data_IF_295288482301
#
_entry.id   IF_295288482301
#
_cell.length_a   1.000
_cell.length_b   1.000
_cell.length_c   1.000
_cell.angle_alpha   90.00
_cell.angle_beta   90.00
_cell.angle_gamma   90.00
#
_symmetry.space_group_name_H-M   'P 1'
#
loop_
_entity.id
_entity.type
_entity.pdbx_description
1 polymer ?
#
# COMPACT_ATOMS: atom_id res chain seq x y z
N UNK A 1 3.38 -39.19 -51.03
CA UNK A 1 2.65 -39.94 -49.90
C UNK A 1 3.66 -38.95 -48.38
N UNK A 2 2.47 -37.83 -48.86
CA UNK A 2 3.48 -36.95 -47.30
C UNK A 2 2.69 -37.17 -46.03
N UNK A 3 3.85 -37.73 -45.15
CA UNK A 3 3.64 -38.24 -43.20
C UNK A 3 2.61 -37.36 -42.67
N UNK A 4 1.59 -37.91 -42.97
CA UNK A 4 0.52 -37.68 -41.96
C UNK A 4 1.50 -36.87 -40.13
N UNK A 5 2.31 -38.01 -39.71
CA UNK A 5 2.86 -37.57 -38.78
C UNK A 5 3.36 -36.37 -38.18
N UNK A 6 4.11 -35.39 -39.20
CA UNK A 6 4.49 -34.13 -39.41
C UNK A 6 3.90 -33.10 -38.98
N UNK A 7 2.39 -33.27 -39.89
CA UNK A 7 1.09 -32.52 -39.45
C UNK A 7 0.67 -32.54 -38.05
N UNK A 8 0.33 -33.66 -37.37
CA UNK A 8 0.20 -33.84 -36.03
C UNK A 8 1.20 -32.90 -35.28
N UNK A 9 2.38 -33.00 -35.48
CA UNK A 9 3.54 -32.34 -34.78
C UNK A 9 3.36 -30.97 -34.52
N UNK A 10 3.13 -30.26 -35.86
CA UNK A 10 2.61 -29.00 -35.63
C UNK A 10 1.85 -28.23 -35.13
N UNK A 11 0.17 -29.39 -35.36
CA UNK A 11 -0.57 -28.42 -34.41
C UNK A 11 -0.63 -28.86 -32.77
N UNK A 12 0.15 -29.51 -32.38
CA UNK A 12 0.26 -29.62 -30.89
C UNK A 12 1.34 -28.69 -30.26
N UNK A 13 2.00 -28.28 -31.29
CA UNK A 13 2.88 -27.19 -30.70
C UNK A 13 2.12 -25.52 -30.40
N UNK A 14 0.52 -25.36 -31.34
CA UNK A 14 0.21 -24.16 -31.25
C UNK A 14 -0.78 -23.88 -29.98
N UNK A 15 -0.78 -25.19 -29.38
CA UNK A 15 -1.81 -25.41 -28.26
C UNK A 15 -0.68 -24.66 -27.18
N UNK A 16 0.25 -24.34 -26.82
CA UNK A 16 1.22 -24.28 -25.73
C UNK A 16 1.16 -22.08 -25.21
N UNK A 17 0.59 -21.33 -25.98
CA UNK A 17 0.53 -20.47 -26.10
C UNK A 17 -0.52 -19.74 -25.26
N UNK A 18 -0.76 -20.25 -23.98
CA UNK A 18 -1.83 -19.84 -22.70
C UNK A 18 -0.93 -18.77 -22.52
N UNK A 19 -1.58 -17.63 -22.73
CA UNK A 19 -1.74 -16.16 -22.29
C UNK A 19 -2.16 -16.23 -20.97
N UNK A 20 -1.15 -16.29 -20.13
CA UNK A 20 -1.00 -16.50 -18.90
C UNK A 20 -0.98 -14.16 -18.58
N UNK A 21 -2.09 -14.14 -18.87
CA UNK A 21 -2.68 -12.72 -17.88
C UNK A 21 -2.20 -13.01 -16.41
N UNK A 22 -1.14 -11.67 -16.35
CA UNK A 22 -0.76 -11.42 -14.88
C UNK A 22 -1.69 -10.82 -13.89
N UNK A 23 -1.98 -12.18 -12.79
CA UNK A 23 -3.11 -11.48 -11.92
C UNK A 23 -3.21 -10.48 -11.23
N UNK A 24 -4.22 -9.86 -10.84
CA UNK A 24 -3.87 -8.60 -9.97
C UNK A 24 -3.00 -8.16 -9.22
N UNK A 25 -2.54 -9.36 -8.44
CA UNK A 25 -1.37 -9.19 -7.61
C UNK A 25 -0.65 -8.75 -7.84
N UNK A 26 -0.22 -9.75 -8.95
CA UNK A 26 1.22 -9.29 -9.77
C UNK A 26 1.54 -7.85 -10.17
N UNK A 27 0.03 -7.63 -10.75
CA UNK A 27 0.35 -6.35 -11.06
C UNK A 27 0.16 -5.00 -10.34
N UNK A 28 -0.29 -5.39 -9.00
CA UNK A 28 -0.16 -4.75 -7.60
C UNK A 28 1.59 -4.69 -7.55
N UNK A 29 2.19 -5.73 -7.42
CA UNK A 29 3.45 -5.46 -7.24
C UNK A 29 4.54 -5.32 -8.13
N UNK A 30 4.06 -5.28 -9.26
CA UNK A 30 4.81 -4.73 -9.82
C UNK A 30 4.71 -3.08 -10.29
N UNK A 31 3.75 -2.32 -10.12
CA UNK A 31 3.72 -0.95 -9.93
C UNK A 31 4.12 -0.63 -8.65
N UNK A 32 4.25 -1.28 -7.52
CA UNK A 32 4.91 -1.19 -6.15
C UNK A 32 6.00 -0.71 -6.50
N UNK A 33 6.58 -2.03 -6.86
CA UNK A 33 8.09 -1.64 -6.95
C UNK A 33 8.77 -0.74 -8.09
N UNK A 34 7.89 -0.61 -8.91
CA UNK A 34 8.63 0.92 -9.54
C UNK A 34 8.37 2.40 -8.76
N UNK A 35 7.65 2.55 -7.20
CA UNK A 35 7.25 3.28 -6.94
C UNK A 35 8.25 3.71 -5.76
N UNK A 36 9.50 4.41 -5.96
CA UNK A 36 10.07 5.18 -5.06
C UNK A 36 9.54 6.35 -3.94
N UNK A 37 8.94 7.15 -4.36
CA UNK A 37 8.76 8.54 -3.95
C UNK A 37 6.86 9.03 -4.45
N UNK A 38 6.01 9.33 -3.55
CA UNK A 38 4.74 10.00 -3.97
C UNK A 38 4.41 11.04 -2.97
N UNK A 39 3.72 11.25 -3.73
CA UNK A 39 2.74 12.64 -3.29
C UNK A 39 1.99 13.03 -3.62
N UNK A 40 1.01 13.06 -2.18
CA UNK A 40 -0.87 12.81 -2.47
C UNK A 40 -1.31 13.64 -1.17
N UNK A 41 -2.48 13.75 -1.72
CA UNK A 41 -3.44 14.42 -0.80
C UNK A 41 -3.83 13.08 0.43
N UNK A 42 -4.34 13.04 1.48
CA UNK A 42 -4.98 11.91 2.11
C UNK A 42 -6.39 12.67 2.92
N UNK A 43 -7.29 12.01 3.56
CA UNK A 43 -8.38 11.93 4.53
C UNK A 43 -7.63 10.74 5.25
N UNK A 44 -7.66 10.94 6.68
CA UNK A 44 -7.71 10.21 7.62
C UNK A 44 -8.98 9.97 8.75
N UNK A 45 -9.17 9.18 8.87
CA UNK A 45 -10.34 8.87 10.11
C UNK A 45 -9.71 8.56 11.17
N UNK A 46 -9.93 8.86 12.36
CA UNK A 46 -9.46 8.62 13.48
C UNK A 46 -10.73 8.29 14.31
N UNK A 47 -11.10 6.99 14.78
CA UNK A 47 -12.63 7.05 15.30
C UNK A 47 -13.96 8.26 15.37
N UNK A 48 -13.99 8.26 13.85
CA UNK A 48 -14.68 9.07 13.43
C UNK A 48 -15.04 10.82 13.02
N UNK A 49 -13.36 10.85 13.96
CA UNK A 49 -12.31 11.94 13.70
C UNK A 49 -11.42 12.37 12.38
N UNK A 50 -12.56 13.32 11.55
CA UNK A 50 -12.01 13.43 10.07
C UNK A 50 -10.57 14.55 10.21
N UNK A 51 -9.62 14.04 9.40
CA UNK A 51 -8.44 14.95 9.51
C UNK A 51 -7.78 14.90 7.91
N UNK A 52 -7.42 15.96 7.17
CA UNK A 52 -6.64 15.80 6.01
C UNK A 52 -5.60 16.65 5.80
N UNK A 53 -4.63 16.80 4.71
CA UNK A 53 -3.85 17.27 4.09
C UNK A 53 -2.70 16.71 3.09
N UNK A 54 -1.84 17.16 2.99
CA UNK A 54 -1.08 16.82 2.17
C UNK A 54 0.50 16.05 2.67
N UNK A 55 0.77 14.98 1.64
CA UNK A 55 2.00 14.18 2.09
C UNK A 55 2.68 13.79 1.20
N UNK A 56 4.07 13.55 1.86
CA UNK A 56 5.15 13.29 0.53
C UNK A 56 5.80 11.87 1.67
N UNK A 57 5.56 10.82 0.38
CA UNK A 57 6.31 9.77 1.35
C UNK A 57 7.57 9.55 0.51
N UNK A 58 8.53 9.16 0.89
CA UNK A 58 9.38 7.97 0.12
C UNK A 58 10.27 7.01 0.95
N UNK A 59 10.25 5.89 0.45
CA UNK A 59 10.71 4.60 0.57
C UNK A 59 12.01 4.43 0.84
N UNK A 60 13.02 3.80 2.31
CA UNK A 60 11.65 3.17 2.91
C UNK A 60 12.15 4.04 4.29
N UNK A 61 10.46 3.92 4.25
CA UNK A 61 10.05 4.79 6.13
C UNK A 61 10.02 6.09 6.28
N UNK A 62 10.07 7.16 5.13
CA UNK A 62 10.08 8.59 5.59
C UNK A 62 9.14 9.19 4.83
N UNK A 63 8.30 9.71 5.40
CA UNK A 63 7.41 10.62 5.46
C UNK A 63 7.19 12.28 5.80
N UNK A 64 6.37 12.88 5.03
CA UNK A 64 6.44 14.44 5.71
C UNK A 64 4.95 15.06 5.32
N UNK A 65 3.94 15.04 6.03
CA UNK A 65 2.64 15.07 5.81
C UNK A 65 2.19 16.42 6.99
N UNK A 66 1.48 17.51 5.94
CA UNK A 66 1.23 18.49 6.40
C UNK A 66 -0.15 18.65 6.39
N UNK A 67 -1.08 18.99 7.42
CA UNK A 67 -2.14 18.83 7.75
C UNK A 67 -2.68 19.59 7.75
N UNK A 68 -4.00 20.01 7.57
CA UNK A 68 -4.95 21.03 7.03
C UNK A 68 -5.96 21.58 8.46
N UNK A 69 -4.98 21.68 9.54
CA UNK A 69 -5.42 22.21 11.17
C UNK A 69 -5.01 23.37 11.56
N UNK A 70 -5.68 23.97 12.01
CA UNK A 70 -5.52 25.46 12.78
C UNK A 70 -4.28 25.73 13.65
N UNK A 71 -4.22 24.31 14.44
CA UNK A 71 -2.92 23.94 15.26
C UNK A 71 -1.49 23.52 14.51
N UNK A 72 -1.30 23.70 12.73
CA UNK A 72 -0.46 23.34 12.58
C UNK A 72 0.18 22.20 12.75
N UNK A 73 -0.77 20.86 12.80
CA UNK A 73 -0.29 20.09 12.74
C UNK A 73 0.91 18.85 11.33
N UNK A 74 2.22 18.57 12.10
CA UNK A 74 2.62 18.10 10.87
C UNK A 74 2.96 16.67 11.48
N UNK A 75 3.07 15.55 10.45
CA UNK A 75 4.06 14.61 11.17
C UNK A 75 4.83 14.43 10.29
N UNK A 76 6.13 13.27 10.51
CA UNK A 76 7.21 13.24 9.81
C UNK A 76 8.11 11.91 10.24
N UNK A 77 8.44 11.43 9.44
CA UNK A 77 9.71 10.27 9.60
C UNK A 77 10.80 10.42 8.94
N UNK A 78 11.96 10.04 9.65
CA UNK A 78 13.44 9.74 8.71
C UNK A 78 13.38 8.53 8.90
N UNK A 79 13.19 7.80 8.97
CA UNK A 79 13.22 5.79 8.82
C UNK A 79 13.69 5.07 9.86
N UNK A 80 13.65 6.06 11.33
CA UNK A 80 14.11 5.56 12.84
C UNK A 80 13.01 6.21 13.47
N UNK A 81 12.66 7.49 13.78
CA UNK A 81 11.67 8.16 14.56
C UNK A 81 10.19 8.84 13.67
N UNK A 82 9.35 8.70 14.45
CA UNK A 82 8.01 9.41 14.12
C UNK A 82 8.24 10.62 14.88
N UNK A 83 7.48 12.11 14.54
CA UNK A 83 7.61 13.21 15.39
C UNK A 83 5.93 13.48 14.82
N UNK A 84 5.33 14.15 15.82
CA UNK A 84 3.84 14.71 15.29
C UNK A 84 4.40 16.22 16.02
N UNK A 85 4.14 17.09 15.43
CA UNK A 85 4.46 18.13 16.14
C UNK A 85 2.97 19.02 15.90
N UNK A 86 2.88 19.85 16.51
CA UNK A 86 1.68 20.79 16.28
C UNK A 86 2.25 22.64 16.90
N UNK A 87 1.59 23.82 17.01
CA UNK A 87 1.91 24.69 17.48
C UNK A 87 2.29 24.34 19.44
N UNK A 88 1.53 23.84 19.98
CA UNK A 88 1.70 23.73 21.47
C UNK A 88 2.45 22.85 21.29
N UNK A 89 2.49 21.56 20.97
CA UNK A 89 2.93 19.91 21.52
C UNK A 89 4.06 19.34 20.07
N UNK A 90 4.67 18.69 21.21
CA UNK A 90 6.05 17.95 20.44
C UNK A 90 6.07 16.30 20.84
N UNK A 91 5.97 15.73 20.09
CA UNK A 91 5.98 13.88 20.40
C UNK A 91 6.72 13.04 19.26
N UNK A 92 8.03 12.64 20.72
CA UNK A 92 8.65 11.80 19.46
C UNK A 92 8.30 10.14 20.01
N UNK A 93 8.44 9.40 18.77
CA UNK A 93 7.96 8.13 18.93
C UNK A 93 9.22 7.19 18.37
N UNK A 94 9.95 6.46 18.35
CA UNK A 94 10.62 5.01 17.56
C UNK A 94 9.71 4.67 16.89
N UNK A 95 10.40 4.77 15.19
CA UNK A 95 9.14 4.43 14.28
C UNK A 95 8.56 2.64 14.39
N UNK A 96 9.59 1.78 15.23
CA UNK A 96 9.19 0.33 15.33
C UNK A 96 8.00 0.23 16.56
N UNK A 97 7.60 1.02 17.09
CA UNK A 97 6.65 1.29 17.94
C UNK A 97 5.40 0.97 17.37
N UNK A 98 5.27 1.93 16.03
CA UNK A 98 4.23 2.24 15.47
C UNK A 98 3.81 1.63 14.32
N UNK A 99 2.41 1.42 13.85
CA UNK A 99 1.95 0.82 12.78
C UNK A 99 2.66 0.92 11.33
N UNK A 100 3.17 2.36 11.27
CA UNK A 100 3.64 3.10 10.11
C UNK A 100 5.10 2.39 10.11
N UNK A 101 5.62 1.81 11.01
CA UNK A 101 6.87 0.66 10.57
C UNK A 101 6.87 -0.35 9.13
N UNK A 102 5.37 -0.63 9.18
CA UNK A 102 5.10 -1.65 8.40
C UNK A 102 4.78 -1.31 7.24
N UNK A 103 3.87 -0.03 7.17
CA UNK A 103 3.16 0.90 6.17
C UNK A 103 4.34 1.43 5.07
N UNK A 104 5.02 1.80 5.85
CA UNK A 104 5.83 2.91 5.33
C UNK A 104 7.48 1.79 4.31
N UNK A 105 7.52 0.81 4.86
CA UNK A 105 8.24 -0.47 4.45
C UNK A 105 8.21 -0.72 3.09
N UNK A 106 8.63 -0.45 1.88
CA UNK A 106 7.88 -0.81 0.37
C UNK A 106 8.06 -3.04 0.62
N UNK A 107 9.57 -3.11 0.95
CA UNK A 107 9.85 -4.29 0.53
C UNK A 107 8.87 -5.08 1.80
N UNK A 108 8.78 -5.05 2.99
CA UNK A 108 7.73 -5.60 3.95
C UNK A 108 6.30 -5.73 3.43
N UNK A 109 5.86 -4.68 2.70
CA UNK A 109 4.64 -4.79 2.16
C UNK A 109 4.29 -5.56 0.42
N UNK A 110 5.45 -5.74 0.03
CA UNK A 110 5.71 -6.75 -0.85
C UNK A 110 6.14 -7.54 -0.59
N UNK A 111 6.33 -8.21 0.15
CA UNK A 111 6.65 -9.61 1.17
C UNK A 111 5.57 -10.06 1.27
N UNK A 112 4.58 -9.35 1.71
CA UNK A 112 3.25 -9.51 2.62
C UNK A 112 2.21 -10.12 1.71
N UNK A 113 2.43 -8.82 0.29
CA UNK A 113 1.91 -9.14 -0.47
C UNK A 113 1.83 -10.80 -1.57
N UNK A 114 2.82 -11.00 -1.72
CA UNK A 114 3.39 -12.27 -2.54
C UNK A 114 2.97 -13.23 -1.77
N UNK A 115 2.57 -13.40 -0.33
CA UNK A 115 2.70 -14.40 0.52
C UNK A 115 0.87 -14.84 0.63
N UNK A 116 0.53 -13.74 0.60
CA UNK A 116 -1.29 -13.68 0.82
C UNK A 116 -2.18 -13.58 0.14
N UNK A 117 -3.78 -13.88 -0.15
CA UNK A 117 -4.83 -14.06 -1.32
C UNK A 117 -5.28 -12.20 -0.86
N UNK A 118 -4.90 -11.78 -1.93
CA UNK A 118 -6.30 -10.63 -2.47
C UNK A 118 -7.78 -10.83 -2.31
N UNK A 119 -8.17 -9.75 -2.03
CA UNK A 119 -9.88 -9.71 -1.50
C UNK A 119 -10.51 -8.17 -2.72
N UNK A 120 -11.11 -8.59 -3.19
CA UNK A 120 -11.90 -7.51 -4.64
C UNK A 120 -12.75 -7.14 -3.69
N UNK A 121 -13.04 -5.79 -3.58
CA UNK A 121 -14.30 -5.45 -2.84
C UNK A 121 -14.83 -4.29 -3.95
N UNK A 122 -15.94 -4.56 -4.20
CA UNK A 122 -16.90 -3.76 -4.76
C UNK A 122 -16.53 -3.54 -6.51
N UNK A 123 -15.62 -4.37 -6.79
CA UNK A 123 -15.09 -4.43 -8.09
C UNK A 123 -14.26 -3.07 -8.69
N UNK A 124 -13.92 -2.60 -7.18
CA UNK A 124 -12.79 -1.29 -7.40
C UNK A 124 -11.71 -1.69 -6.84
N UNK A 125 -11.60 -2.08 -5.89
CA UNK A 125 -10.24 -2.08 -4.74
C UNK A 125 -9.59 -3.54 -4.34
N UNK A 126 -8.74 -3.52 -4.75
CA UNK A 126 -7.84 -4.59 -4.12
C UNK A 126 -7.19 -4.49 -2.88
N UNK A 127 -7.90 -5.45 -2.18
CA UNK A 127 -7.20 -5.43 -0.49
C UNK A 127 -6.30 -6.57 -0.09
N UNK A 128 -5.47 -6.16 0.49
CA UNK A 128 -4.45 -7.31 1.52
C UNK A 128 -4.08 -6.95 2.88
N UNK A 129 -4.91 -7.50 3.43
CA UNK A 129 -5.36 -8.30 5.22
C UNK A 129 -4.07 -8.49 5.30
N UNK A 130 -2.92 -8.52 6.29
CA UNK A 130 -2.08 -9.23 7.06
C UNK A 130 -1.78 -8.72 8.70
N UNK A 131 -1.80 -9.42 9.34
CA UNK A 131 -0.79 -8.98 11.12
C UNK A 131 0.54 -8.92 11.15
N UNK A 132 1.30 -7.82 11.53
CA UNK A 132 2.33 -7.39 11.63
C UNK A 132 2.62 -7.38 13.59
N UNK A 133 3.26 -8.26 13.98
CA UNK A 133 3.59 -8.14 15.53
C UNK A 133 2.33 -8.31 16.00
N UNK A 134 1.47 -6.89 16.53
CA UNK A 134 0.06 -7.34 17.16
C UNK A 134 -0.88 -6.39 16.53
N UNK A 135 -0.51 -5.74 15.16
CA UNK A 135 -0.89 -4.67 14.28
C UNK A 135 -1.93 -5.46 13.45
N UNK A 136 -2.85 -5.33 13.09
CA UNK A 136 -3.70 -5.70 12.20
C UNK A 136 -3.57 -4.72 11.09
N UNK A 137 -3.45 -4.71 9.57
CA UNK A 137 -2.65 -3.89 8.61
C UNK A 137 -3.47 -4.35 7.42
N UNK A 138 -4.48 -3.63 6.67
CA UNK A 138 -5.21 -3.39 5.61
C UNK A 138 -4.31 -2.73 4.51
N UNK A 139 -4.20 -2.89 3.30
CA UNK A 139 -3.87 -2.02 2.53
C UNK A 139 -4.54 -2.36 1.11
N UNK A 140 -4.52 -0.80 0.28
CA UNK A 140 -6.04 -0.79 0.01
C UNK A 140 -5.12 -0.37 -1.91
N UNK A 141 -5.95 -1.19 -2.62
CA UNK A 141 -4.95 -0.63 -4.28
C UNK A 141 -6.52 -0.44 -5.06
N UNK A 142 -6.51 0.52 -5.92
CA UNK A 142 -6.98 0.91 -6.87
C UNK A 142 -7.00 -0.27 -7.97
N UNK A 143 -7.97 -0.72 -8.65
CA UNK A 143 -8.23 -2.13 -9.30
C UNK A 143 -7.90 -1.59 -10.94
N UNK A 144 -7.84 -0.56 -10.94
CA UNK A 144 -7.65 0.33 -12.42
C UNK A 144 -6.00 0.06 -12.67
N UNK A 145 -5.72 1.04 -11.81
CA UNK A 145 -4.15 2.35 -11.73
C UNK A 145 -3.38 1.06 -10.70
N UNK A 146 -3.63 -0.22 -10.14
CA UNK A 146 -2.52 -0.80 -9.25
C UNK A 146 -1.54 0.25 -8.29
N UNK A 147 -2.63 1.51 -8.37
CA UNK A 147 -1.66 2.60 -7.53
C UNK A 147 -2.25 2.12 -5.78
N UNK A 148 -1.27 2.54 -5.06
CA UNK A 148 -2.11 2.58 -3.49
C UNK A 148 -2.73 3.62 -3.20
N UNK A 149 -4.04 3.45 -2.63
CA UNK A 149 -5.20 4.65 -1.59
C UNK A 149 -5.29 4.31 -1.06
N UNK A 150 -4.73 3.64 0.02
CA UNK A 150 -5.13 3.81 1.21
C UNK A 150 -4.63 2.41 2.28
N UNK A 151 -4.61 2.67 3.07
CA UNK A 151 -4.59 1.72 4.42
C UNK A 151 -5.42 1.82 5.83
N UNK A 152 -5.34 0.78 6.56
CA UNK A 152 -5.85 0.99 7.40
C UNK A 152 -4.89 -0.05 8.76
N UNK A 153 -5.07 0.96 9.83
CA UNK A 153 -4.48 0.03 10.41
C UNK A 153 -4.90 0.37 12.48
N UNK A 154 -4.03 -0.10 13.09
CA UNK A 154 -4.57 0.40 14.60
C UNK A 154 -3.58 1.76 14.88
N UNK A 155 -3.48 3.23 15.52
CA UNK A 155 -2.76 3.70 16.27
C UNK A 155 -1.94 3.47 17.44
N UNK A 156 -1.36 4.56 18.30
CA UNK A 156 -0.71 4.06 19.59
C UNK A 156 -1.57 4.03 20.41
N UNK A 157 -3.11 4.52 20.41
CA UNK A 157 -3.93 4.41 21.70
C UNK A 157 -4.71 3.46 21.07
N UNK A 158 -4.99 2.58 20.15
CA UNK A 158 -5.14 1.10 19.43
C UNK A 158 -6.83 1.46 18.90
N UNK A 159 -6.37 2.77 18.70
CA UNK A 159 -7.88 3.42 17.35
C UNK A 159 -7.55 3.02 16.51
N UNK A 160 -8.87 2.78 15.84
CA UNK A 160 -9.24 2.29 14.39
C UNK A 160 -9.12 3.52 13.14
N UNK A 161 -7.49 3.24 12.74
CA UNK A 161 -7.23 4.51 11.93
C UNK A 161 -7.64 3.84 10.47
N UNK A 162 -8.52 5.08 9.35
CA UNK A 162 -8.54 4.32 7.94
C UNK A 162 -7.83 5.56 7.09
N UNK A 163 -6.84 5.59 6.28
CA UNK A 163 -6.16 6.75 5.63
C UNK A 163 -6.39 6.43 4.63
N UNK A 164 -7.13 7.15 3.09
CA UNK A 164 -7.39 7.14 2.25
C UNK A 164 -6.52 7.99 1.22
N UNK A 165 -5.70 8.20 0.05
CA UNK A 165 -4.95 9.08 -0.61
C UNK A 165 -6.00 9.23 -1.74
N UNK A 166 -5.64 10.49 -2.37
CA UNK A 166 -5.81 10.80 -3.59
C UNK A 166 -4.70 11.42 -4.39
N UNK A 167 -4.93 11.83 -5.81
CA UNK A 167 -4.17 12.97 -6.78
C UNK A 167 -2.89 12.20 -6.48
N UNK A 168 -2.67 10.93 -6.61
CA UNK A 168 -1.34 10.17 -6.75
C UNK A 168 -0.51 10.57 -8.11
#
# INVERSE_FOLDING_TARGET
MFSKKKFFLIFCLVLFFSNTSASEKQKVIRNLKNINTIKFQFEQNINGKIENGICSLSYPKKIYCKYNLKNNKILVSNGRSLVIKTSNSYYLYPIEKTSLNFILDKKFILEKIASIKERIVDDKFINFNFSADENEISVFFDRKTYNLIGWQTFDLYQNLSITYLFSI
#
